data_IF_064225755920
#
_entry.id   IF_064225755920
#
_cell.length_a   1.000
_cell.length_b   1.000
_cell.length_c   1.000
_cell.angle_alpha   90.00
_cell.angle_beta   90.00
_cell.angle_gamma   90.00
#
_symmetry.space_group_name_H-M   'P 1'
#
loop_
_entity.id
_entity.type
_entity.pdbx_description
1 polymer ?
#
# COMPACT_ATOMS: atom_id res chain seq x y z
N UNK A 1 32.40 31.59 18.32
CA UNK A 1 32.04 31.65 19.44
C UNK A 1 30.24 31.94 19.59
N UNK A 2 29.70 31.65 21.01
CA UNK A 2 28.34 31.83 20.95
C UNK A 2 28.34 33.47 21.08
N UNK A 3 29.06 34.12 21.30
CA UNK A 3 29.02 35.66 21.04
C UNK A 3 29.05 36.29 19.95
N UNK A 4 30.25 35.36 18.77
CA UNK A 4 29.81 35.73 17.33
C UNK A 4 28.39 35.29 16.87
N UNK A 5 28.26 34.24 17.21
CA UNK A 5 27.15 33.73 16.67
C UNK A 5 26.03 34.71 16.61
N UNK A 6 25.50 35.43 18.27
CA UNK A 6 24.32 36.20 18.72
C UNK A 6 24.54 37.70 17.77
N UNK A 7 26.07 37.70 17.18
CA UNK A 7 26.23 39.67 16.72
C UNK A 7 25.36 39.10 15.48
N UNK A 8 26.40 38.12 14.57
CA UNK A 8 25.55 37.31 13.49
C UNK A 8 23.57 37.09 13.13
N UNK A 9 23.19 36.79 13.94
CA UNK A 9 21.50 36.55 13.95
C UNK A 9 21.47 37.87 14.56
N UNK A 10 21.73 38.89 15.24
CA UNK A 10 21.12 40.04 15.18
C UNK A 10 21.33 40.96 13.57
N UNK A 11 22.46 40.64 13.25
CA UNK A 11 22.91 41.46 12.14
C UNK A 11 22.01 40.78 10.39
N UNK A 12 21.48 39.34 11.12
CA UNK A 12 20.28 39.14 10.42
C UNK A 12 18.90 39.22 10.38
N UNK A 13 18.68 39.58 11.68
CA UNK A 13 17.05 40.33 11.57
C UNK A 13 17.33 41.56 11.05
N UNK A 14 18.26 42.25 10.87
CA UNK A 14 18.35 44.00 10.43
C UNK A 14 18.33 43.77 9.00
N UNK A 15 19.30 43.26 8.63
CA UNK A 15 19.79 43.10 7.22
C UNK A 15 18.71 42.41 6.41
N UNK A 16 17.73 41.60 6.74
CA UNK A 16 17.49 40.10 6.00
C UNK A 16 18.67 39.91 4.98
N UNK A 17 19.39 39.72 5.20
CA UNK A 17 20.39 38.75 4.48
C UNK A 17 20.40 36.97 4.98
N UNK A 18 20.75 36.33 4.13
CA UNK A 18 20.96 35.00 5.04
C UNK A 18 21.85 35.04 5.88
N UNK A 19 22.11 33.74 6.89
CA UNK A 19 22.81 33.93 7.59
C UNK A 19 24.81 33.25 7.31
N UNK A 20 24.80 32.48 6.35
CA UNK A 20 26.14 31.82 5.23
C UNK A 20 26.52 33.23 5.24
N UNK A 21 25.72 34.50 4.24
CA UNK A 21 26.63 35.29 3.61
C UNK A 21 27.20 36.41 4.65
N UNK A 22 26.31 36.25 5.40
CA UNK A 22 26.96 37.10 6.91
C UNK A 22 28.17 36.77 7.51
N UNK A 23 28.36 35.21 7.50
CA UNK A 23 29.09 34.01 8.21
C UNK A 23 30.76 34.85 7.01
N UNK A 24 30.51 34.85 5.37
CA UNK A 24 31.28 34.98 4.69
C UNK A 24 31.82 36.55 4.97
N UNK A 25 30.75 37.39 4.89
CA UNK A 25 31.21 38.93 4.68
C UNK A 25 32.26 39.29 5.80
N UNK A 26 31.89 38.22 6.95
CA UNK A 26 32.74 38.44 8.41
C UNK A 26 34.09 37.77 8.49
N UNK A 27 34.31 36.98 6.77
CA UNK A 27 35.76 35.95 7.40
C UNK A 27 35.53 35.10 8.21
N UNK A 28 34.18 34.48 9.08
CA UNK A 28 34.29 33.64 10.13
C UNK A 28 34.47 32.33 9.49
N UNK A 29 33.98 32.43 8.54
CA UNK A 29 33.85 30.68 7.65
C UNK A 29 34.38 30.75 6.09
N UNK A 30 34.80 29.72 5.73
CA UNK A 30 35.21 29.74 4.20
C UNK A 30 33.85 29.61 3.11
N UNK A 31 33.77 30.01 2.06
CA UNK A 31 33.16 29.37 1.08
C UNK A 31 32.63 27.91 0.68
N UNK A 32 34.19 27.06 0.81
CA UNK A 32 34.09 25.47 0.98
C UNK A 32 33.49 25.24 2.26
N UNK A 33 33.24 26.01 3.50
CA UNK A 33 33.07 25.35 4.66
C UNK A 33 31.43 25.42 4.44
N UNK A 34 31.25 26.25 4.23
CA UNK A 34 29.52 26.96 4.14
C UNK A 34 28.91 25.34 3.09
N UNK A 35 29.52 25.13 1.97
CA UNK A 35 29.07 24.51 0.56
C UNK A 35 29.18 23.44 1.79
N UNK A 36 29.94 22.65 2.26
CA UNK A 36 30.18 20.88 3.31
C UNK A 36 28.95 21.41 4.00
N UNK A 37 28.47 21.92 5.18
CA UNK A 37 27.36 22.64 5.65
C UNK A 37 25.66 22.37 4.68
N UNK A 38 25.45 23.29 3.95
CA UNK A 38 24.85 23.29 2.79
C UNK A 38 24.38 21.71 2.33
N UNK A 39 26.02 21.09 1.85
CA UNK A 39 25.42 19.77 1.16
C UNK A 39 24.99 18.74 2.38
N UNK A 40 25.87 18.52 3.61
CA UNK A 40 25.00 17.78 4.39
C UNK A 40 23.89 18.32 4.92
N UNK A 41 22.89 18.96 4.70
CA UNK A 41 21.20 19.63 5.12
C UNK A 41 20.91 19.28 4.31
N UNK A 42 21.19 19.19 2.69
CA UNK A 42 20.45 18.51 1.90
C UNK A 42 20.72 16.73 1.85
N UNK A 43 21.16 16.24 2.24
CA UNK A 43 21.30 14.93 2.57
C UNK A 43 20.61 14.88 3.62
N UNK A 44 20.83 15.01 5.03
CA UNK A 44 20.10 15.16 6.09
C UNK A 44 18.30 15.01 5.33
N UNK A 45 17.83 16.11 5.09
CA UNK A 45 16.37 16.13 4.33
C UNK A 45 16.17 15.35 3.43
N UNK A 46 16.84 14.57 2.87
CA UNK A 46 16.52 13.34 1.96
C UNK A 46 16.71 12.07 2.55
N UNK A 47 17.13 12.26 3.74
CA UNK A 47 17.00 10.87 4.70
C UNK A 47 15.76 10.59 5.52
N UNK A 48 15.24 12.16 6.00
CA UNK A 48 13.84 11.78 6.36
C UNK A 48 13.05 11.39 5.03
N UNK A 49 13.56 12.30 3.95
CA UNK A 49 12.61 11.98 2.94
C UNK A 49 12.17 10.40 2.35
N UNK A 50 13.71 9.71 2.87
CA UNK A 50 13.57 8.29 2.22
C UNK A 50 13.06 7.27 3.36
N UNK A 51 12.57 8.12 4.47
CA UNK A 51 12.33 7.08 5.92
C UNK A 51 10.52 6.73 5.28
N UNK A 52 10.21 7.75 4.55
CA UNK A 52 8.61 7.58 4.34
C UNK A 52 8.27 6.26 3.08
N UNK A 53 7.22 5.94 4.03
CA UNK A 53 6.79 4.71 3.55
C UNK A 53 5.68 4.82 2.22
N UNK A 54 5.16 5.88 2.33
CA UNK A 54 4.13 6.16 1.08
C UNK A 54 4.01 8.01 1.24
N UNK A 55 3.31 8.56 -0.53
CA UNK A 55 3.72 9.96 -0.31
C UNK A 55 2.64 10.35 -1.59
N UNK A 56 2.29 11.39 -1.48
CA UNK A 56 1.69 12.11 -3.05
C UNK A 56 2.93 13.24 -3.75
N UNK A 57 2.88 13.22 -4.60
CA UNK A 57 3.48 14.23 -5.37
C UNK A 57 2.97 14.73 -6.32
N UNK A 58 2.78 16.15 -6.60
CA UNK A 58 2.29 17.04 -7.32
C UNK A 58 2.80 18.11 -7.83
N UNK A 59 3.10 18.24 -9.45
CA UNK A 59 3.92 19.27 -10.03
C UNK A 59 3.43 20.56 -10.14
N UNK A 60 3.34 21.93 -9.48
CA UNK A 60 2.59 22.61 -9.40
C UNK A 60 3.30 23.53 -10.16
N UNK A 61 2.87 23.91 -11.40
CA UNK A 61 4.01 25.01 -12.94
C UNK A 61 3.78 26.59 -11.50
N UNK A 62 4.66 27.44 -11.90
CA UNK A 62 5.09 28.52 -11.04
C UNK A 62 6.16 29.13 -11.46
N UNK A 63 5.93 30.59 -11.87
CA UNK A 63 6.81 31.62 -12.59
C UNK A 63 8.13 31.47 -11.55
N UNK A 64 9.11 31.10 -12.17
CA UNK A 64 9.91 31.28 -11.29
C UNK A 64 10.46 32.51 -11.24
N UNK A 65 10.86 33.58 -10.17
CA UNK A 65 11.58 34.75 -10.52
C UNK A 65 13.31 34.01 -10.58
N UNK A 66 14.30 34.12 -11.19
CA UNK A 66 15.89 34.15 -11.20
C UNK A 66 16.09 34.51 -9.60
N UNK A 67 16.62 33.73 -9.23
CA UNK A 67 17.10 33.70 -7.95
C UNK A 67 18.26 34.97 -7.96
N UNK A 68 18.06 35.65 -6.83
CA UNK A 68 18.55 37.03 -6.51
C UNK A 68 20.26 36.18 -6.29
N UNK A 69 21.25 36.50 -6.96
CA UNK A 69 22.75 36.08 -6.68
C UNK A 69 23.39 36.03 -4.92
N UNK A 70 23.38 35.05 -5.02
CA UNK A 70 23.77 33.95 -3.76
C UNK A 70 24.38 32.87 -3.94
N UNK A 71 24.86 32.39 -3.00
CA UNK A 71 26.16 31.27 -3.04
C UNK A 71 25.40 30.24 -3.75
N UNK A 72 25.92 29.74 -4.83
CA UNK A 72 25.07 28.15 -5.27
C UNK A 72 26.21 27.10 -5.10
N UNK A 73 25.27 26.19 -4.45
CA UNK A 73 26.19 24.91 -3.76
C UNK A 73 25.69 23.94 -5.30
N UNK A 74 26.77 23.65 -6.27
CA UNK A 74 26.36 22.64 -7.40
C UNK A 74 26.05 21.37 -6.26
N UNK A 75 24.94 20.91 -6.73
CA UNK A 75 24.82 19.35 -6.13
C UNK A 75 24.89 18.12 -7.38
N UNK A 76 25.61 17.28 -6.79
CA UNK A 76 25.84 16.11 -7.43
C UNK A 76 24.56 15.30 -6.85
N UNK A 77 23.46 14.86 -7.74
CA UNK A 77 22.49 13.52 -6.99
C UNK A 77 22.79 12.98 -7.48
N UNK A 78 23.62 12.20 -7.98
CA UNK A 78 24.20 11.17 -7.61
C UNK A 78 25.13 11.06 -6.08
N UNK A 79 26.15 11.48 -5.99
CA UNK A 79 26.87 11.60 -4.60
C UNK A 79 25.68 11.65 -3.44
N UNK A 80 24.69 12.39 -3.57
CA UNK A 80 23.53 13.08 -2.49
C UNK A 80 22.74 11.53 -2.33
N UNK A 81 22.54 11.10 -3.56
CA UNK A 81 21.73 10.07 -3.29
C UNK A 81 22.08 8.86 -2.62
N UNK A 82 23.55 7.84 -3.27
CA UNK A 82 24.29 7.18 -2.45
C UNK A 82 24.49 7.41 -1.00
N UNK A 83 25.02 8.75 -0.70
CA UNK A 83 25.22 8.84 0.30
C UNK A 83 23.57 9.02 1.59
N UNK A 84 22.36 9.54 1.14
CA UNK A 84 21.45 9.25 1.68
C UNK A 84 20.83 7.70 1.88
N UNK A 85 21.27 6.72 1.02
CA UNK A 85 20.35 5.27 0.70
C UNK A 85 22.22 4.94 1.92
N UNK A 86 23.34 5.00 1.60
CA UNK A 86 24.15 4.50 2.79
C UNK A 86 23.67 4.57 4.21
N UNK A 87 23.29 6.18 4.81
CA UNK A 87 22.70 6.60 5.56
C UNK A 87 21.49 5.76 6.19
N UNK A 88 20.50 5.41 5.68
CA UNK A 88 19.12 4.71 5.62
C UNK A 88 20.02 3.36 6.00
N UNK A 89 20.56 2.88 4.90
CA UNK A 89 21.33 1.52 5.38
C UNK A 89 21.47 1.45 6.67
N UNK A 90 22.70 2.19 7.33
CA UNK A 90 23.34 2.16 8.58
C UNK A 90 21.85 2.27 9.44
N UNK A 91 21.22 3.50 9.39
CA UNK A 91 19.97 3.40 10.48
C UNK A 91 19.43 2.05 10.52
N UNK A 92 19.30 1.29 9.55
CA UNK A 92 18.81 -0.36 9.77
C UNK A 92 19.46 -0.93 10.26
N UNK A 93 20.30 -0.72 10.72
CA UNK A 93 21.23 -1.43 11.83
C UNK A 93 20.71 -1.65 13.09
N UNK A 94 20.65 0.01 13.37
CA UNK A 94 20.28 0.49 15.01
C UNK A 94 18.96 0.52 15.31
N UNK A 95 18.23 0.60 13.95
CA UNK A 95 16.71 1.18 14.24
C UNK A 95 16.07 -0.40 14.76
N UNK A 96 15.52 -0.10 16.16
CA UNK A 96 14.58 -1.14 17.04
C UNK A 96 15.49 -1.74 18.01
N UNK A 97 16.97 -1.64 17.87
CA UNK A 97 17.80 -2.33 19.08
C UNK A 97 17.66 -0.67 19.78
N UNK A 98 18.47 0.48 19.69
CA UNK A 98 18.81 1.57 20.46
C UNK A 98 17.56 2.61 19.91
N UNK A 99 16.74 2.93 20.84
CA UNK A 99 15.79 3.85 20.84
C UNK A 99 15.78 5.10 21.45
N UNK A 100 15.53 6.34 21.26
CA UNK A 100 15.72 7.53 21.81
C UNK A 100 15.62 7.46 23.53
N UNK A 101 14.03 6.66 23.60
CA UNK A 101 14.25 6.51 25.20
C UNK A 101 15.21 5.11 26.33
N UNK A 102 16.17 4.91 24.94
CA UNK A 102 16.97 3.72 25.88
C UNK A 102 17.46 4.30 26.97
N UNK A 103 17.57 3.59 28.39
CA UNK A 103 18.86 3.68 29.40
C UNK A 103 19.57 2.84 29.28
N UNK A 104 20.91 3.09 29.26
CA UNK A 104 22.12 2.31 30.10
C UNK A 104 22.79 2.23 30.95
N UNK A 105 23.11 1.23 31.81
CA UNK A 105 24.19 1.47 32.65
C UNK A 105 25.42 0.32 32.32
N UNK A 106 26.37 0.92 33.07
CA UNK A 106 27.70 0.40 32.92
C UNK A 106 28.25 -0.99 33.50
N UNK A 107 28.93 -1.94 33.09
CA UNK A 107 28.93 -3.07 33.66
C UNK A 107 30.03 -3.03 34.35
N UNK A 108 30.08 -3.05 35.57
CA UNK A 108 31.13 -3.02 36.84
C UNK A 108 32.32 -3.94 36.78
N UNK A 109 33.11 -4.85 36.05
CA UNK A 109 33.79 -5.39 35.58
C UNK A 109 34.84 -5.35 34.45
N UNK A 110 34.58 -4.09 33.61
CA UNK A 110 35.03 -4.02 32.54
C UNK A 110 35.97 -2.97 32.09
N UNK A 111 37.08 -2.97 32.02
CA UNK A 111 37.75 -1.99 31.75
C UNK A 111 37.81 -1.70 30.18
N UNK A 112 37.05 -0.71 29.35
CA UNK A 112 37.20 -0.71 28.24
C UNK A 112 37.61 0.59 27.57
N UNK A 113 38.17 -0.24 26.16
CA UNK A 113 38.73 0.18 24.74
C UNK A 113 38.09 1.69 24.40
N UNK A 114 37.47 2.83 24.81
CA UNK A 114 37.04 3.90 24.23
C UNK A 114 37.39 4.29 22.87
N UNK A 115 36.69 5.02 22.27
CA UNK A 115 37.35 6.13 21.02
C UNK A 115 36.14 7.10 21.63
N UNK A 116 36.97 8.20 20.89
CA UNK A 116 36.94 9.16 21.16
C UNK A 116 34.98 9.68 21.68
N UNK A 117 34.38 9.40 21.34
CA UNK A 117 32.52 9.73 20.96
C UNK A 117 32.41 8.43 22.03
N UNK A 118 32.94 7.29 21.89
CA UNK A 118 32.53 6.34 23.24
C UNK A 118 32.77 6.94 24.34
N UNK A 119 34.19 7.49 25.15
CA UNK A 119 34.52 7.81 25.79
C UNK A 119 33.66 8.87 26.70
N UNK A 120 33.56 10.34 25.51
CA UNK A 120 32.45 11.28 26.22
C UNK A 120 31.28 10.44 26.48
N UNK A 121 30.11 9.75 25.26
CA UNK A 121 28.99 8.97 26.35
C UNK A 121 29.37 8.02 27.70
N UNK A 122 30.26 7.34 27.71
CA UNK A 122 30.65 6.64 28.50
C UNK A 122 30.54 7.64 30.18
N UNK A 123 30.86 8.71 30.04
CA UNK A 123 31.40 9.32 30.94
C UNK A 123 29.31 9.83 31.25
N UNK A 124 28.83 9.75 30.28
CA UNK A 124 26.96 9.99 30.33
C UNK A 124 26.46 9.02 31.11
N UNK A 125 26.88 7.83 30.84
CA UNK A 125 25.77 6.80 31.04
C UNK A 125 26.17 6.13 32.83
N UNK A 126 25.04 6.93 33.38
CA UNK A 126 24.78 6.59 34.55
C UNK A 126 23.42 5.40 34.92
N UNK A 127 22.87 5.38 34.72
CA UNK A 127 21.53 4.76 34.32
C UNK A 127 20.27 4.87 34.58
N UNK A 128 20.43 6.38 34.49
CA UNK A 128 19.07 7.13 34.11
C UNK A 128 19.10 7.91 32.76
N UNK A 129 19.93 8.55 32.23
CA UNK A 129 19.87 9.42 31.09
C UNK A 129 19.63 8.63 30.04
N UNK A 130 18.52 8.75 29.29
CA UNK A 130 17.93 8.15 28.17
C UNK A 130 19.04 8.84 26.85
N UNK A 131 18.98 8.25 25.89
CA UNK A 131 19.80 8.27 24.80
C UNK A 131 19.07 9.34 24.04
N UNK A 132 18.37 10.24 24.16
CA UNK A 132 17.77 11.58 23.61
C UNK A 132 18.51 12.71 24.50
N UNK A 133 18.72 12.33 25.41
CA UNK A 133 18.78 13.25 26.43
C UNK A 133 20.80 13.49 26.32
N UNK A 134 21.24 11.94 25.98
CA UNK A 134 22.81 12.12 25.49
C UNK A 134 23.29 12.63 23.89
N UNK A 135 22.64 12.39 23.37
CA UNK A 135 22.29 13.20 21.90
C UNK A 135 22.23 14.70 22.13
N UNK A 136 21.69 15.39 22.79
CA UNK A 136 21.20 16.42 22.97
C UNK A 136 22.20 17.20 24.04
N UNK A 137 23.31 16.30 24.98
CA UNK A 137 23.87 17.38 25.31
C UNK A 137 25.47 16.56 24.72
N UNK A 138 25.61 15.61 23.78
CA UNK A 138 26.51 15.75 23.37
C UNK A 138 26.77 17.02 22.02
N UNK A 139 25.67 17.48 21.36
CA UNK A 139 25.75 18.45 20.41
C UNK A 139 25.95 17.02 19.11
N UNK A 140 26.34 15.71 19.37
CA UNK A 140 26.21 14.85 17.90
C UNK A 140 25.22 14.72 17.16
N UNK A 141 25.43 13.61 16.20
CA UNK A 141 23.94 13.11 15.58
C UNK A 141 23.39 12.16 16.08
N UNK A 142 22.21 11.65 15.84
CA UNK A 142 21.56 10.44 16.36
C UNK A 142 22.00 9.24 15.92
N UNK A 143 22.67 9.35 15.05
CA UNK A 143 23.46 8.06 14.19
C UNK A 143 24.66 7.61 14.93
N UNK A 144 25.32 8.75 15.10
CA UNK A 144 26.50 8.33 15.59
C UNK A 144 26.86 7.99 17.13
N UNK A 145 25.71 8.50 17.69
CA UNK A 145 25.50 8.49 19.33
C UNK A 145 24.63 6.98 19.26
N UNK A 146 24.10 6.55 18.55
CA UNK A 146 23.71 5.11 18.47
C UNK A 146 23.91 3.92 18.01
N UNK A 147 24.93 4.44 17.15
CA UNK A 147 26.25 3.60 16.62
C UNK A 147 27.06 2.97 17.80
N UNK A 148 27.88 3.97 18.34
CA UNK A 148 29.10 3.93 19.34
C UNK A 148 28.24 3.16 20.36
N UNK A 149 26.96 3.20 20.66
CA UNK A 149 25.94 2.68 21.90
C UNK A 149 26.01 1.08 21.64
N UNK A 150 25.66 1.28 20.52
CA UNK A 150 25.46 -0.45 19.74
C UNK A 150 26.66 -0.74 19.81
N UNK A 151 27.91 -0.04 19.82
CA UNK A 151 29.45 -0.71 19.70
C UNK A 151 29.52 -1.53 20.87
N UNK A 152 29.33 -0.48 22.02
CA UNK A 152 29.38 -0.57 23.64
C UNK A 152 28.87 -1.91 24.14
N UNK A 153 27.35 -1.44 23.60
CA UNK A 153 26.38 -2.99 23.79
C UNK A 153 27.45 -4.32 23.51
N UNK A 154 27.46 -4.21 22.39
CA UNK A 154 28.06 -5.84 21.50
C UNK A 154 29.28 -5.88 22.29
N UNK A 155 30.27 -4.52 22.49
CA UNK A 155 31.37 -5.22 23.39
C UNK A 155 31.41 -5.77 24.99
N UNK A 156 30.22 -5.38 25.48
CA UNK A 156 29.76 -5.65 26.33
C UNK A 156 30.16 -4.66 27.53
N UNK A 157 30.42 -3.32 27.11
CA UNK A 157 30.43 -2.98 27.89
C UNK A 157 29.71 -1.95 29.18
N UNK A 158 28.06 -1.83 28.24
CA UNK A 158 27.01 -1.44 28.93
C UNK A 158 25.60 -2.61 28.67
N UNK A 159 25.20 -2.24 29.31
CA UNK A 159 23.91 -2.95 29.13
C UNK A 159 22.07 -2.21 29.36
N UNK A 160 21.29 -2.21 28.88
CA UNK A 160 20.35 -1.88 28.93
C UNK A 160 19.52 -2.26 29.94
N UNK A 161 18.86 -1.12 31.20
CA UNK A 161 17.59 -1.02 32.21
C UNK A 161 16.54 -2.16 31.62
N UNK A 162 16.35 -2.99 32.04
CA UNK A 162 15.04 -3.70 31.96
C UNK A 162 14.11 -3.39 31.86
N UNK A 163 13.51 -2.29 32.72
CA UNK A 163 11.97 -1.77 33.28
C UNK A 163 11.81 -1.00 31.74
N UNK A 164 12.42 -0.63 30.64
CA UNK A 164 11.92 0.22 29.35
C UNK A 164 12.09 -1.09 28.08
N UNK A 165 12.85 -2.59 28.19
CA UNK A 165 12.52 -3.27 27.16
C UNK A 165 11.25 -3.84 27.27
N UNK A 166 10.71 -4.12 28.70
CA UNK A 166 9.39 -4.45 28.60
C UNK A 166 8.09 -3.71 28.12
N UNK A 167 8.21 -2.15 27.70
CA UNK A 167 7.28 -1.38 27.15
C UNK A 167 7.73 -1.23 26.11
N UNK A 168 8.74 -1.61 25.34
CA UNK A 168 9.08 -1.99 23.72
C UNK A 168 8.72 -3.00 23.18
N UNK A 169 8.85 -4.13 24.08
CA UNK A 169 8.02 -5.20 24.01
C UNK A 169 6.82 -5.58 24.12
N UNK A 170 6.15 -4.77 25.13
CA UNK A 170 4.47 -4.43 25.27
C UNK A 170 4.18 -3.90 23.74
N UNK A 171 4.67 -2.72 23.57
CA UNK A 171 4.23 -2.13 22.46
C UNK A 171 4.31 -2.66 20.97
N UNK A 172 5.44 -3.45 20.78
CA UNK A 172 5.46 -4.35 19.53
C UNK A 172 4.42 -5.24 19.36
N UNK A 173 4.53 -5.95 20.57
CA UNK A 173 3.14 -7.16 20.45
C UNK A 173 2.23 -6.33 20.22
N UNK A 174 1.55 -4.82 21.10
CA UNK A 174 0.15 -4.10 20.41
C UNK A 174 0.46 -4.34 19.13
N UNK A 175 1.10 -3.12 18.63
CA UNK A 175 1.30 -3.02 16.83
C UNK A 175 1.10 -4.36 16.00
N UNK A 176 2.01 -5.50 16.40
CA UNK A 176 1.54 -6.89 15.68
C UNK A 176 0.53 -7.46 15.82
N UNK A 177 -0.22 -7.30 16.86
CA UNK A 177 -1.46 -7.58 17.47
C UNK A 177 -2.72 -6.71 15.76
N UNK A 178 -2.23 -5.69 16.73
CA UNK A 178 -3.39 -4.62 15.24
C UNK A 178 -3.09 -5.02 13.80
N UNK A 179 -2.21 -5.20 13.19
CA UNK A 179 -1.81 -5.19 12.35
C UNK A 179 -2.15 -6.79 11.77
N UNK A 180 -1.92 -7.85 12.34
CA UNK A 180 -2.69 -8.98 12.30
C UNK A 180 -4.28 -8.83 12.08
N UNK A 181 -4.76 -8.17 13.15
CA UNK A 181 -6.30 -8.08 13.16
C UNK A 181 -6.52 -7.25 12.07
N UNK A 182 -5.75 -5.96 11.37
CA UNK A 182 -6.23 -5.30 10.07
C UNK A 182 -6.33 -6.48 8.97
N UNK A 183 -5.34 -7.27 8.72
CA UNK A 183 -5.01 -8.30 7.85
C UNK A 183 -6.15 -9.29 7.60
N UNK A 184 -6.87 -10.13 9.15
CA UNK A 184 -7.83 -10.38 9.22
C UNK A 184 -8.87 -9.70 8.45
N UNK A 185 -9.01 -8.64 9.35
CA UNK A 185 -10.08 -7.74 8.70
C UNK A 185 -10.58 -8.12 7.01
N UNK A 186 -9.27 -7.54 6.37
CA UNK A 186 -9.17 -7.17 5.22
C UNK A 186 -9.79 -8.75 4.48
N UNK A 187 -9.47 -9.79 4.80
CA UNK A 187 -10.00 -11.19 4.29
C UNK A 187 -10.82 -11.90 4.41
N UNK A 188 -11.65 -11.11 5.65
CA UNK A 188 -13.62 -11.29 5.75
C UNK A 188 -14.00 -10.83 4.86
N UNK A 189 -13.55 -9.37 4.25
CA UNK A 189 -14.44 -8.86 3.05
C UNK A 189 -14.03 -9.17 2.33
N UNK A 190 -12.44 -9.37 1.33
CA UNK A 190 -12.52 -10.28 0.75
C UNK A 190 -13.40 -11.73 0.28
N UNK A 191 -13.49 -12.19 1.19
CA UNK A 191 -14.61 -13.31 1.11
C UNK A 191 -15.66 -13.35 1.07
N UNK A 192 -16.21 -12.13 1.96
CA UNK A 192 -17.47 -11.24 1.55
C UNK A 192 -17.70 -10.82 0.05
N UNK A 193 -16.84 -10.57 -0.68
CA UNK A 193 -17.12 -10.19 -1.71
C UNK A 193 -17.28 -11.31 -2.94
N UNK A 194 -16.39 -11.92 -2.94
CA UNK A 194 -16.63 -13.05 -3.30
C UNK A 194 -17.67 -14.06 -3.57
N UNK A 195 -18.39 -14.25 -2.18
CA UNK A 195 -19.28 -15.07 -1.91
C UNK A 195 -20.57 -14.28 -2.78
N UNK A 196 -20.68 -12.73 -2.87
CA UNK A 196 -21.77 -12.32 -3.52
C UNK A 196 -21.56 -12.30 -5.23
N UNK A 197 -19.95 -12.21 -5.38
CA UNK A 197 -19.67 -12.51 -7.24
C UNK A 197 -19.69 -13.93 -7.43
N UNK A 198 -19.51 -14.73 -6.71
CA UNK A 198 -20.17 -16.22 -6.65
C UNK A 198 -21.54 -16.92 -7.03
N UNK A 199 -22.69 -15.84 -5.80
CA UNK A 199 -23.67 -16.04 -6.11
C UNK A 199 -24.48 -15.22 -7.54
N UNK A 200 -23.57 -13.70 -7.27
CA UNK A 200 -24.50 -13.37 -8.90
C UNK A 200 -23.93 -14.24 -10.41
N UNK A 201 -22.83 -14.67 -10.23
CA UNK A 201 -22.30 -15.69 -11.69
C UNK A 201 -23.56 -16.97 -11.58
N UNK A 202 -23.40 -17.55 -10.07
CA UNK A 202 -24.73 -18.66 -10.39
C UNK A 202 -25.93 -18.29 -10.95
N UNK A 203 -26.78 -16.95 -10.30
CA UNK A 203 -27.72 -16.77 -10.80
C UNK A 203 -28.04 -16.12 -12.26
N UNK A 204 -26.97 -15.40 -12.77
CA UNK A 204 -26.39 -15.47 -14.21
C UNK A 204 -26.23 -16.79 -15.09
N UNK A 205 -25.63 -18.01 -14.63
CA UNK A 205 -25.95 -18.95 -15.71
C UNK A 205 -27.37 -20.14 -15.28
N UNK A 206 -28.01 -19.81 -14.32
CA UNK A 206 -29.14 -20.50 -14.65
C UNK A 206 -30.34 -19.94 -15.23
N UNK A 207 -29.66 -18.23 -15.66
CA UNK A 207 -30.72 -17.94 -16.47
C UNK A 207 -30.63 -18.00 -17.97
N UNK A 208 -29.12 -18.25 -18.23
CA UNK A 208 -28.67 -18.29 -19.57
C UNK A 208 -29.61 -19.70 -20.10
N UNK A 209 -29.34 -20.25 -19.21
CA UNK A 209 -29.89 -22.14 -19.59
C UNK A 209 -31.22 -21.57 -19.95
N UNK A 210 -32.15 -20.99 -19.51
CA UNK A 210 -33.71 -21.08 -19.54
C UNK A 210 -33.88 -20.07 -20.84
N UNK A 211 -32.98 -19.65 -21.42
CA UNK A 211 -33.32 -18.86 -22.74
C UNK A 211 -32.66 -19.77 -23.48
N UNK A 212 -31.96 -20.49 -23.75
CA UNK A 212 -31.47 -21.57 -24.65
C UNK A 212 -32.47 -22.66 -24.74
N UNK A 213 -33.20 -22.86 -23.76
CA UNK A 213 -34.11 -24.05 -24.25
C UNK A 213 -35.77 -23.62 -24.68
N UNK A 214 -35.57 -22.04 -24.61
CA UNK A 214 -36.61 -21.49 -25.55
C UNK A 214 -36.27 -21.34 -27.11
N UNK A 215 -35.22 -20.67 -27.26
CA UNK A 215 -34.66 -20.72 -28.35
C UNK A 215 -34.73 -22.38 -29.49
N UNK A 216 -34.04 -23.15 -28.51
CA UNK A 216 -34.56 -25.07 -29.45
C UNK A 216 -35.69 -25.49 -29.37
N UNK A 217 -36.96 -25.01 -28.48
CA UNK A 217 -38.25 -24.94 -28.62
C UNK A 217 -38.73 -24.65 -29.75
N UNK A 218 -38.48 -23.45 -30.38
CA UNK A 218 -39.00 -22.59 -31.33
C UNK A 218 -38.44 -23.04 -32.79
N UNK A 219 -37.05 -23.18 -32.66
CA UNK A 219 -36.40 -24.29 -33.94
C UNK A 219 -37.14 -25.95 -34.03
N UNK A 220 -37.49 -26.00 -32.66
CA UNK A 220 -38.66 -27.73 -33.03
C UNK A 220 -39.58 -27.84 -33.13
N UNK A 221 -40.19 -26.85 -33.13
CA UNK A 221 -41.71 -26.01 -33.45
C UNK A 221 -42.10 -25.83 -34.96
N UNK A 222 -40.88 -25.11 -35.49
CA UNK A 222 -40.80 -24.66 -36.80
C UNK A 222 -40.55 -26.05 -37.15
N UNK A 223 -39.65 -26.99 -37.31
CA UNK A 223 -39.52 -28.71 -37.85
C UNK A 223 -40.74 -28.79 -37.89
N UNK A 224 -41.56 -28.88 -36.58
CA UNK A 224 -42.13 -29.89 -36.56
C UNK A 224 -43.38 -29.39 -37.89
N UNK A 225 -43.99 -27.90 -38.13
CA UNK A 225 -45.22 -27.05 -38.43
C UNK A 225 -44.51 -27.36 -40.01
N UNK A 226 -42.73 -27.35 -40.41
CA UNK A 226 -42.41 -27.82 -41.60
C UNK A 226 -42.72 -29.20 -41.96
N UNK A 227 -43.03 -30.08 -41.40
CA UNK A 227 -43.10 -31.45 -41.49
C UNK A 227 -44.59 -31.81 -41.72
N UNK A 228 -45.22 -31.03 -41.13
CA UNK A 228 -47.11 -30.96 -41.13
C UNK A 228 -47.49 -30.01 -42.44
N UNK A 229 -46.73 -28.97 -42.99
CA UNK A 229 -47.19 -28.58 -44.06
C UNK A 229 -46.30 -28.92 -45.48
N UNK A 230 -45.58 -29.90 -45.46
CA UNK A 230 -44.94 -30.69 -46.37
C UNK A 230 -45.90 -31.85 -46.48
N UNK A 231 -46.26 -33.08 -45.40
CA UNK A 231 -47.60 -34.04 -45.51
C UNK A 231 -49.28 -33.26 -45.77
N UNK A 232 -49.38 -32.18 -45.59
CA UNK A 232 -50.47 -31.57 -46.49
C UNK A 232 -50.58 -30.87 -47.77
N UNK A 233 -49.38 -30.55 -48.39
CA UNK A 233 -48.50 -30.69 -49.42
C UNK A 233 -48.95 -31.78 -50.20
N UNK A 234 -48.89 -32.70 -49.91
CA UNK A 234 -48.71 -34.23 -50.22
C UNK A 234 -49.78 -35.10 -50.42
N UNK A 235 -50.55 -34.92 -49.62
CA UNK A 235 -51.78 -35.62 -49.34
C UNK A 235 -53.23 -34.68 -49.57
N UNK A 236 -53.20 -33.69 -49.38
CA UNK A 236 -53.95 -32.89 -49.36
C UNK A 236 -55.35 -32.47 -48.05
N UNK A 237 -54.28 -33.15 -47.15
CA UNK A 237 -55.24 -33.26 -45.93
C UNK A 237 -53.95 -33.13 -44.03
N UNK A 238 -54.44 -32.69 -43.18
CA UNK A 238 -53.20 -32.42 -42.18
C UNK A 238 -53.36 -33.68 -41.50
N UNK A 239 -52.38 -34.52 -40.93
CA UNK A 239 -51.66 -35.88 -40.27
C UNK A 239 -52.92 -35.63 -38.81
N UNK A 240 -53.38 -36.73 -38.58
CA UNK A 240 -54.09 -36.41 -37.72
C UNK A 240 -53.67 -36.62 -36.00
N UNK A 241 -51.93 -36.66 -36.27
CA UNK A 241 -50.81 -36.74 -35.25
C UNK A 241 -50.07 -36.49 -35.40
N UNK A 242 -48.83 -35.60 -35.03
CA UNK A 242 -47.32 -35.64 -35.31
C UNK A 242 -46.97 -36.50 -34.37
N UNK A 243 -45.52 -37.23 -35.19
CA UNK A 243 -44.84 -38.51 -34.30
C UNK A 243 -44.59 -38.36 -32.94
N UNK A 244 -44.41 -39.54 -32.33
CA UNK A 244 -44.03 -39.64 -30.80
C UNK A 244 -42.63 -39.79 -30.89
N UNK A 245 -42.29 -37.87 -29.93
CA UNK A 245 -40.59 -37.82 -30.35
C UNK A 245 -40.51 -36.33 -30.00
N UNK A 246 -41.21 -35.83 -30.57
CA UNK A 246 -41.15 -34.06 -30.72
C UNK A 246 -41.34 -33.50 -28.63
N UNK A 247 -40.37 -33.72 -28.29
CA UNK A 247 -39.96 -33.39 -26.68
C UNK A 247 -39.37 -32.20 -26.74
N UNK A 248 -39.80 -31.08 -25.79
CA UNK A 248 -39.26 -30.13 -25.52
C UNK A 248 -38.06 -30.23 -24.77
N UNK A 249 -36.92 -28.96 -24.14
CA UNK A 249 -36.00 -29.64 -23.60
C UNK A 249 -36.55 -29.22 -22.09
N UNK A 250 -37.50 -29.23 -21.19
CA UNK A 250 -38.36 -29.59 -20.01
C UNK A 250 -39.20 -30.74 -20.04
N UNK A 251 -38.78 -31.42 -20.89
CA UNK A 251 -39.52 -33.22 -21.56
C UNK A 251 -40.98 -33.43 -21.50
N UNK A 252 -41.19 -32.35 -22.28
CA UNK A 252 -43.13 -32.16 -22.41
C UNK A 252 -43.34 -32.46 -24.09
N UNK A 253 -44.15 -33.48 -24.73
CA UNK A 253 -44.34 -33.03 -25.52
C UNK A 253 -45.02 -32.37 -26.45
N UNK A 254 -44.90 -32.10 -27.24
CA UNK A 254 -45.34 -30.87 -27.82
C UNK A 254 -47.34 -30.96 -27.80
N UNK A 255 -47.99 -29.59 -28.50
CA UNK A 255 -49.30 -30.17 -28.67
C UNK A 255 -49.53 -29.39 -30.27
N UNK A 256 -50.40 -30.45 -30.43
CA UNK A 256 -51.01 -30.86 -31.89
C UNK A 256 -52.03 -30.47 -32.08
N UNK A 257 -52.89 -29.77 -32.64
CA UNK A 257 -54.52 -29.78 -32.70
C UNK A 257 -54.78 -29.05 -33.61
N UNK A 258 -55.58 -29.30 -34.93
CA UNK A 258 -56.35 -29.20 -35.77
C UNK A 258 -57.24 -27.87 -35.67
N UNK A 259 -57.75 -26.67 -36.30
CA UNK A 259 -58.23 -25.72 -35.87
C UNK A 259 -59.09 -25.61 -37.44
N UNK A 260 -60.55 -24.67 -37.54
CA UNK A 260 -61.49 -24.67 -38.41
C UNK A 260 -60.39 -24.26 -39.52
N UNK A 261 -59.34 -23.08 -39.33
CA UNK A 261 -58.55 -22.53 -40.34
C UNK A 261 -57.35 -23.15 -40.67
N UNK A 262 -56.72 -24.76 -40.08
CA UNK A 262 -55.57 -24.64 -40.34
C UNK A 262 -55.59 -25.82 -39.23
N UNK A 263 -54.36 -25.44 -38.82
CA UNK A 263 -53.42 -26.18 -37.55
C UNK A 263 -52.64 -25.41 -36.54
N UNK A 264 -52.59 -25.79 -35.34
CA UNK A 264 -51.74 -25.28 -34.32
C UNK A 264 -50.58 -26.14 -33.90
N UNK A 265 -49.25 -25.62 -33.45
CA UNK A 265 -48.15 -26.35 -32.72
C UNK A 265 -47.69 -25.46 -31.43
N UNK A 266 -47.42 -25.77 -30.55
CA UNK A 266 -46.82 -25.16 -29.39
C UNK A 266 -46.44 -26.35 -28.29
N UNK A 267 -45.40 -26.21 -27.58
CA UNK A 267 -45.05 -26.34 -26.34
C UNK A 267 -45.49 -25.54 -25.21
N UNK A 268 -46.49 -26.47 -24.03
CA UNK A 268 -46.70 -26.15 -22.99
C UNK A 268 -45.08 -25.52 -21.56
N UNK A 269 -44.04 -25.66 -22.25
CA UNK A 269 -42.86 -24.80 -21.55
C UNK A 269 -42.55 -24.97 -20.61
N UNK A 270 -41.85 -24.70 -19.76
CA UNK A 270 -41.29 -24.78 -18.33
C UNK A 270 -42.15 -25.34 -17.06
N UNK A 271 -43.55 -24.78 -17.30
CA UNK A 271 -44.67 -25.48 -16.01
C UNK A 271 -45.55 -26.52 -16.52
N UNK A 272 -45.09 -27.51 -17.74
CA UNK A 272 -45.49 -28.66 -18.77
C UNK A 272 -47.44 -28.27 -18.76
N UNK A 273 -47.97 -27.40 -18.31
CA UNK A 273 -49.51 -26.89 -18.73
C UNK A 273 -49.42 -26.28 -19.90
N UNK A 274 -50.41 -26.87 -21.16
CA UNK A 274 -50.90 -26.43 -22.20
C UNK A 274 -51.52 -25.46 -21.92
N UNK A 275 -52.04 -24.07 -22.83
CA UNK A 275 -53.42 -22.58 -22.67
C UNK A 275 -52.25 -22.17 -21.44
N UNK A 276 -51.45 -21.79 -20.87
CA UNK A 276 -50.76 -21.10 -19.84
C UNK A 276 -49.54 -19.70 -20.86
N UNK A 277 -49.55 -18.72 -20.04
CA UNK A 277 -48.77 -17.45 -20.62
C UNK A 277 -47.52 -18.43 -20.72
N UNK A 278 -46.93 -18.92 -20.24
CA UNK A 278 -45.57 -19.89 -20.86
C UNK A 278 -45.49 -20.54 -22.01
N UNK A 279 -46.61 -20.81 -22.71
CA UNK A 279 -46.89 -21.37 -23.41
C UNK A 279 -45.89 -21.10 -24.80
N UNK A 280 -44.86 -21.49 -25.77
CA UNK A 280 -44.10 -21.20 -26.79
C UNK A 280 -44.61 -21.66 -27.92
N UNK A 281 -45.00 -20.76 -28.96
CA UNK A 281 -45.18 -20.79 -30.04
C UNK A 281 -44.19 -20.45 -31.10
#
# INVERSE_FOLDING_TARGET
SAQQLQEVLQKQKTTGKKTGEILLEEGLVSKEEIQQILMQQVIDQLVVMFSWKEGYYEFRPQRVTPRQEGLEVPVDTQHVLMEGLRILDEWSVVEGIITPSTVFRKKPDVEPVLEDLEFRLWEQIDGETDVATMVEALGEEDLAVSKALLSMLEKGYIEPVEEEIKVLEEERKIKRAKAGMEMAGGLVLALLILIVLVIGIFRITTKTSDVLKIIQTKTMIDSASHMVAMYFKDNGVFPESISAGWTDPWGNPLVYRITETGYEIFSPGPDGKASTEDDIY
#
